data_IF_470936397402
#
_entry.id   IF_470936397402
#
_cell.length_a   1.000
_cell.length_b   1.000
_cell.length_c   1.000
_cell.angle_alpha   90.00
_cell.angle_beta   90.00
_cell.angle_gamma   90.00
#
_symmetry.space_group_name_H-M   'P 1'
#
loop_
_entity.id
_entity.type
_entity.pdbx_description
1 polymer ?
#
# COMPACT_ATOMS: atom_id res chain seq x y z
N UNK A 1 14.67 4.80 -8.12
CA UNK A 1 13.86 4.73 -7.32
C UNK A 1 12.51 3.56 -7.60
N UNK A 2 12.53 2.57 -6.82
CA UNK A 2 11.34 1.06 -7.48
C UNK A 2 10.39 2.18 -6.51
N UNK A 3 9.32 2.52 -7.36
CA UNK A 3 7.86 2.97 -7.71
C UNK A 3 7.12 1.95 -6.76
N UNK A 4 7.03 2.59 -5.12
CA UNK A 4 6.50 1.73 -4.07
C UNK A 4 4.96 1.20 -4.98
N UNK A 5 4.21 0.13 -4.78
CA UNK A 5 3.30 -0.01 -5.08
C UNK A 5 2.19 0.65 -5.28
N UNK A 6 1.40 0.96 -6.12
CA UNK A 6 -0.04 2.12 -5.75
C UNK A 6 -1.12 1.70 -5.00
N UNK A 7 -1.35 0.37 -5.37
CA UNK A 7 -2.29 -0.11 -4.19
C UNK A 7 -1.81 -0.11 -2.53
N UNK A 8 -0.55 -0.83 -2.52
CA UNK A 8 0.23 -0.65 -1.36
C UNK A 8 -0.07 0.91 -0.89
N UNK A 9 0.21 1.76 -1.36
CA UNK A 9 0.06 3.58 -0.94
C UNK A 9 -1.02 3.75 -0.50
N UNK A 10 -2.31 3.41 -1.51
CA UNK A 10 -3.11 3.45 -1.14
C UNK A 10 -3.63 3.14 0.18
N UNK A 11 -3.79 1.93 0.27
CA UNK A 11 -4.18 1.24 1.42
C UNK A 11 -3.94 1.58 2.70
N UNK A 12 -2.13 1.83 2.76
CA UNK A 12 -1.53 2.68 4.19
C UNK A 12 -1.82 3.77 4.45
N UNK A 13 -2.54 4.21 3.28
CA UNK A 13 -3.29 5.52 3.59
C UNK A 13 -4.74 5.09 4.72
N UNK A 14 -5.11 4.57 4.00
CA UNK A 14 -6.85 4.26 4.36
C UNK A 14 -6.66 3.57 5.61
N UNK A 15 -5.18 2.55 6.25
CA UNK A 15 -4.77 2.09 7.31
C UNK A 15 -4.86 2.88 8.37
N UNK A 16 -4.30 4.59 7.79
CA UNK A 16 -4.45 5.57 9.09
C UNK A 16 -5.59 6.25 9.39
N UNK A 17 -6.10 5.66 9.00
CA UNK A 17 -7.77 6.29 9.11
C UNK A 17 -8.41 7.20 8.09
N UNK A 18 -7.16 8.10 7.43
CA UNK A 18 -7.10 8.87 5.95
C UNK A 18 -7.97 8.67 4.89
N UNK A 19 -8.65 9.54 4.09
CA UNK A 19 -9.02 9.29 2.88
C UNK A 19 -7.69 9.55 2.10
N UNK A 20 -7.64 8.43 1.06
CA UNK A 20 -6.78 8.78 -0.01
C UNK A 20 -7.23 9.58 -0.95
N UNK A 21 -6.08 10.52 -1.62
CA UNK A 21 -6.20 11.51 -2.28
C UNK A 21 -4.69 11.17 -3.56
N UNK A 22 -5.32 11.08 -4.89
CA UNK A 22 -4.26 11.48 -5.77
C UNK A 22 -2.94 12.39 -5.43
N UNK A 23 -3.34 13.56 -5.05
CA UNK A 23 -2.59 14.34 -4.74
C UNK A 23 -1.38 14.27 -4.22
N UNK A 24 -1.39 13.16 -2.82
CA UNK A 24 -0.95 12.71 -1.78
C UNK A 24 0.32 11.86 -1.78
N UNK A 25 0.12 10.99 -3.18
CA UNK A 25 0.00 10.17 -3.49
C UNK A 25 1.32 9.90 -4.57
N UNK A 26 1.22 11.46 -5.05
CA UNK A 26 1.55 11.77 -6.23
C UNK A 26 1.25 11.42 -7.14
N UNK A 27 0.12 10.94 -7.54
CA UNK A 27 -0.61 10.21 -8.82
C UNK A 27 -1.42 10.75 -9.79
N UNK A 28 -1.45 10.59 -11.04
CA UNK A 28 -2.21 11.34 -12.15
C UNK A 28 -3.47 10.84 -11.56
N UNK A 29 -4.50 11.52 -11.60
CA UNK A 29 -5.91 11.31 -10.85
C UNK A 29 -6.83 9.78 -11.98
N UNK A 30 -6.47 9.69 -13.40
CA UNK A 30 -6.72 8.65 -14.23
C UNK A 30 -6.32 7.41 -13.27
N UNK A 31 -5.09 7.16 -12.73
CA UNK A 31 -4.23 6.34 -12.45
C UNK A 31 -5.32 5.35 -10.86
N UNK A 32 -5.04 7.26 -9.83
CA UNK A 32 -5.37 6.86 -8.67
C UNK A 32 -6.93 6.30 -9.14
N UNK A 33 -7.86 6.76 -9.88
CA UNK A 33 -8.98 6.14 -9.81
C UNK A 33 -9.32 4.77 -10.33
N UNK A 34 -7.88 4.56 -10.80
CA UNK A 34 -8.06 3.06 -11.56
C UNK A 34 -7.56 2.18 -10.58
N UNK A 35 -6.91 3.03 -9.65
CA UNK A 35 -6.22 1.90 -8.42
C UNK A 35 -7.25 1.50 -7.24
N UNK A 36 -8.20 3.51 -7.03
CA UNK A 36 -9.49 2.54 -6.38
C UNK A 36 -10.27 1.77 -6.62
N UNK A 37 -10.81 1.47 -7.98
CA UNK A 37 -11.28 0.53 -8.74
C UNK A 37 -11.27 -0.44 -8.26
N UNK A 38 -9.65 -0.65 -8.30
CA UNK A 38 -9.40 -1.97 -8.29
C UNK A 38 -8.97 -2.66 -6.76
N UNK A 39 -8.98 -1.51 -5.64
CA UNK A 39 -8.66 -1.87 -4.27
C UNK A 39 -10.37 -2.19 -4.11
N UNK A 40 -11.54 -1.63 -4.69
CA UNK A 40 -12.94 -1.88 -4.23
C UNK A 40 -13.34 -3.55 -4.87
N UNK A 41 -12.94 -3.38 -5.93
CA UNK A 41 -13.50 -4.54 -6.92
C UNK A 41 -11.92 -5.95 -6.02
N UNK A 42 -11.25 -5.80 -5.36
CA UNK A 42 -10.39 -6.55 -5.49
C UNK A 42 -11.03 -6.64 -3.85
N UNK A 43 -12.32 -6.20 -3.03
CA UNK A 43 -11.87 -6.49 -1.97
C UNK A 43 -11.25 -5.99 -0.41
N UNK A 44 -10.17 -5.17 -1.17
CA UNK A 44 -9.35 -4.88 -0.35
C UNK A 44 -9.65 -3.82 0.91
N UNK A 45 -11.27 -2.89 0.18
CA UNK A 45 -11.31 -1.80 0.53
C UNK A 45 -13.06 -1.78 0.58
N UNK A 46 -13.98 -1.21 1.63
CA UNK A 46 -15.47 -1.57 1.23
C UNK A 46 -15.85 0.01 1.67
N UNK A 47 -17.01 0.56 2.15
CA UNK A 47 -17.99 1.46 2.67
C UNK A 47 -17.33 1.80 4.03
N UNK A 48 -17.05 0.74 4.61
CA UNK A 48 -16.80 0.95 6.10
C UNK A 48 -14.61 1.17 6.48
N UNK A 49 -14.18 1.51 5.09
CA UNK A 49 -12.45 1.42 5.13
C UNK A 49 -11.91 -0.08 4.75
N UNK A 50 -10.75 -0.58 5.21
CA UNK A 50 -9.97 -1.22 4.77
C UNK A 50 -10.11 -2.76 5.84
N UNK A 51 -10.47 -3.73 4.80
CA UNK A 51 -11.12 -5.11 4.81
C UNK A 51 -9.53 -6.21 5.23
N UNK A 52 -10.61 -7.57 6.18
CA UNK A 52 -8.86 -7.95 6.45
C UNK A 52 -8.40 -8.74 5.13
N UNK A 53 -8.87 -8.62 4.20
CA UNK A 53 -8.07 -8.78 2.70
C UNK A 53 -7.15 -7.45 2.43
N UNK A 54 -7.52 -6.68 2.88
CA UNK A 54 -6.34 -5.24 2.72
C UNK A 54 -5.14 -5.05 3.36
N UNK A 55 -5.91 -5.75 4.91
CA UNK A 55 -4.67 -5.79 5.53
C UNK A 55 -3.68 -6.56 5.51
N UNK A 56 -4.35 -8.10 5.16
CA UNK A 56 -3.39 -9.13 4.72
C UNK A 56 -2.87 -8.79 3.51
N UNK A 57 -3.04 -7.83 1.93
CA UNK A 57 -2.52 -7.47 1.61
C UNK A 57 -1.61 -6.46 1.64
N UNK A 58 -1.53 -5.33 2.74
CA UNK A 58 -0.61 -4.65 3.66
C UNK A 58 0.57 -5.52 4.21
N UNK A 59 0.72 -6.32 4.50
CA UNK A 59 1.27 -7.54 5.84
C UNK A 59 1.72 -7.96 4.63
N UNK A 60 1.60 -8.82 3.51
CA UNK A 60 2.11 -9.35 2.42
C UNK A 60 3.55 -8.79 1.46
N UNK A 61 3.00 -7.31 1.40
CA UNK A 61 4.00 -6.30 0.78
C UNK A 61 4.92 -6.27 1.86
N UNK A 62 4.64 -5.69 2.54
CA UNK A 62 5.80 -5.66 3.66
C UNK A 62 6.67 -6.60 4.07
N UNK A 63 6.39 -7.98 3.97
CA UNK A 63 7.42 -8.65 4.43
C UNK A 63 8.61 -9.18 3.11
N UNK A 64 7.30 -9.06 1.48
CA UNK A 64 8.09 -9.04 0.29
C UNK A 64 9.39 -8.14 0.26
N UNK A 65 8.91 -7.01 0.36
CA UNK A 65 10.06 -5.74 0.86
C UNK A 65 10.76 -5.49 1.68
N UNK A 66 10.69 -6.36 3.29
CA UNK A 66 11.46 -6.43 4.63
C UNK A 66 12.44 -7.59 4.09
N UNK A 67 12.67 -8.56 2.73
CA UNK A 67 12.91 -9.48 3.32
C UNK A 67 13.84 -9.14 2.40
N UNK A 68 14.83 -8.30 2.13
CA UNK A 68 15.95 -7.79 1.59
C UNK A 68 17.09 -7.93 2.40
N UNK A 69 18.29 -8.73 2.56
CA UNK A 69 18.94 -8.78 3.76
C UNK A 69 20.62 -7.98 3.75
N UNK A 70 20.23 -6.85 3.56
CA UNK A 70 21.59 -5.81 3.12
C UNK A 70 21.46 -5.31 4.37
N UNK A 71 20.57 -5.26 5.42
CA UNK A 71 21.23 -4.45 6.91
C UNK A 71 21.04 -5.62 7.77
N UNK A 72 21.71 -6.58 7.68
CA UNK A 72 22.12 -7.36 8.86
C UNK A 72 23.42 -7.89 8.97
N UNK A 73 24.25 -6.57 8.74
CA UNK A 73 25.70 -7.37 7.77
C UNK A 73 26.79 -5.76 8.66
N UNK A 74 25.82 -4.72 9.58
CA UNK A 74 26.76 -3.99 10.63
C UNK A 74 26.25 -3.89 11.70
N UNK A 75 26.62 -4.96 12.50
CA UNK A 75 26.57 -5.19 13.96
C UNK A 75 27.52 -6.29 15.01
N UNK A 76 28.93 -6.00 14.42
CA UNK A 76 30.15 -6.70 14.70
C UNK A 76 31.47 -5.89 14.06
N UNK A 77 32.11 -5.49 14.86
CA UNK A 77 32.95 -4.40 14.42
C UNK A 77 33.50 -3.29 15.90
#
# INVERSE_FOLDING_TARGET
MTRMDPVYQTLKVMEQEQQPEFRQLGMDPRDFRTVLKHIHEAGYADASGLTPAGQEYIQAYERRHQSNPDVARRGLG
#
